data_IF_891544456032
#
_entry.id   IF_891544456032
#
_cell.length_a   1.000
_cell.length_b   1.000
_cell.length_c   1.000
_cell.angle_alpha   90.00
_cell.angle_beta   90.00
_cell.angle_gamma   90.00
#
_symmetry.space_group_name_H-M   'P 1'
#
loop_
_entity.id
_entity.type
_entity.pdbx_description
1 polymer ?
#
# COMPACT_ATOMS: atom_id res chain seq x y z
N UNK A 1 -6.96 12.70 0.44
CA UNK A 1 -5.85 12.79 1.24
C UNK A 1 -6.06 13.63 2.73
N UNK A 2 -5.82 13.64 4.13
CA UNK A 2 -6.19 14.13 4.88
C UNK A 2 -5.39 15.23 4.73
N UNK A 3 -5.20 16.41 3.95
CA UNK A 3 -4.26 17.43 3.69
C UNK A 3 -5.01 18.88 4.93
N UNK A 4 -4.00 18.61 5.79
CA UNK A 4 -3.83 19.86 6.81
C UNK A 4 -2.40 19.75 6.66
N UNK A 5 -1.44 20.36 6.29
CA UNK A 5 -0.11 21.34 6.22
C UNK A 5 0.99 20.26 5.52
N UNK A 6 0.49 19.21 4.45
CA UNK A 6 1.15 19.07 3.45
C UNK A 6 1.57 18.21 3.74
N UNK A 7 1.24 16.93 4.63
CA UNK A 7 1.84 15.74 5.11
C UNK A 7 0.76 14.57 4.86
N UNK A 8 1.41 13.27 3.91
CA UNK A 8 0.40 12.14 4.01
C UNK A 8 0.29 11.02 5.36
N UNK A 9 -0.77 11.46 6.35
CA UNK A 9 -0.14 10.67 7.48
C UNK A 9 -0.53 8.71 7.44
N UNK A 10 -0.72 8.51 5.84
CA UNK A 10 -0.57 7.36 5.74
C UNK A 10 -0.89 6.88 4.28
N UNK A 11 0.77 6.71 3.96
CA UNK A 11 0.90 5.90 2.69
C UNK A 11 1.11 4.83 2.68
N UNK A 12 0.75 4.31 1.24
CA UNK A 12 0.78 2.94 0.83
C UNK A 12 2.16 2.70 0.58
N UNK A 13 2.49 1.64 0.97
CA UNK A 13 4.34 1.68 0.90
C UNK A 13 4.40 1.81 -0.63
N UNK A 14 5.34 2.37 -1.00
CA UNK A 14 6.06 3.06 -2.07
C UNK A 14 7.44 2.15 -2.41
N UNK A 15 6.83 1.97 -3.89
CA UNK A 15 7.86 1.29 -4.23
C UNK A 15 8.77 1.59 -5.83
N UNK A 16 9.63 2.00 -5.65
CA UNK A 16 10.63 3.27 -6.43
C UNK A 16 11.24 2.19 -7.28
N UNK A 17 10.71 2.06 -8.79
CA UNK A 17 11.14 0.57 -9.52
C UNK A 17 12.27 1.42 -10.51
N UNK A 18 13.23 1.44 -10.10
CA UNK A 18 14.42 1.63 -11.31
C UNK A 18 14.76 0.94 -12.20
N UNK A 19 14.25 1.29 -13.69
CA UNK A 19 14.16 0.77 -15.09
C UNK A 19 13.29 0.18 -14.87
N UNK A 20 12.44 0.27 -14.49
CA UNK A 20 10.94 -0.83 -14.85
C UNK A 20 10.57 -1.24 -15.76
N UNK A 21 10.04 -2.75 -16.07
CA UNK A 21 10.42 -3.37 -16.81
C UNK A 21 8.76 -2.80 -17.99
N UNK A 22 8.57 -2.55 -18.97
CA UNK A 22 7.21 -1.72 -19.88
C UNK A 22 6.48 -2.73 -19.57
N UNK A 23 5.95 -3.89 -19.46
CA UNK A 23 5.15 -4.55 -19.10
C UNK A 23 4.12 -4.22 -18.20
N UNK A 24 4.95 -4.03 -17.04
CA UNK A 24 4.13 -3.55 -15.64
C UNK A 24 3.54 -2.04 -16.47
N UNK A 25 2.02 -1.97 -16.56
CA UNK A 25 1.34 -0.88 -17.17
C UNK A 25 0.57 -0.12 -15.97
N UNK A 26 -0.32 0.53 -16.29
CA UNK A 26 -0.67 1.59 -15.80
C UNK A 26 -1.85 0.60 -14.40
N UNK A 27 -2.41 -0.40 -15.51
CA UNK A 27 -3.39 -1.46 -14.48
C UNK A 27 -2.89 -2.15 -13.94
N UNK A 28 -1.44 -2.52 -13.85
CA UNK A 28 -0.54 -3.21 -12.75
C UNK A 28 -0.24 -2.96 -11.80
N UNK A 29 -0.01 -1.16 -11.86
CA UNK A 29 0.41 -0.26 -11.00
C UNK A 29 -1.38 0.25 -9.80
N UNK A 30 -1.95 0.11 -10.79
CA UNK A 30 -3.79 0.20 -10.18
C UNK A 30 -4.06 -1.21 -8.99
N UNK A 31 -3.60 -2.40 -9.97
CA UNK A 31 -3.82 -3.45 -8.59
C UNK A 31 -2.93 -3.34 -7.71
N UNK A 32 -1.50 -2.84 -7.67
CA UNK A 32 -0.64 -3.29 -6.03
C UNK A 32 -0.93 -1.90 -5.81
N UNK A 33 -1.99 -0.75 -5.91
CA UNK A 33 -2.16 0.40 -5.39
C UNK A 33 -3.41 0.31 -4.62
N UNK A 34 -4.65 -0.93 -5.27
CA UNK A 34 -5.05 -1.32 -4.15
C UNK A 34 -4.86 -2.38 -3.20
N UNK A 35 -4.11 -2.43 -3.13
CA UNK A 35 -3.35 -3.26 -2.05
C UNK A 35 -2.22 -2.74 -1.43
N UNK A 36 -2.45 -1.61 -0.96
CA UNK A 36 -2.06 -0.72 -0.49
C UNK A 36 -0.26 -0.60 -1.07
N UNK A 37 -0.23 -0.56 -2.35
CA UNK A 37 1.71 -0.07 -2.41
C UNK A 37 1.42 0.44 -3.88
N UNK A 38 2.06 1.73 -3.74
CA UNK A 38 2.48 2.67 -4.98
C UNK A 38 3.65 2.46 -5.68
N UNK A 39 3.52 1.93 -6.91
CA UNK A 39 4.80 2.21 -7.46
C UNK A 39 4.80 3.21 -8.71
N UNK A 40 6.46 3.52 -8.31
CA UNK A 40 6.57 4.89 -8.83
C UNK A 40 7.65 4.59 -9.77
N UNK A 41 7.61 4.72 -11.36
CA UNK A 41 9.28 4.65 -12.01
C UNK A 41 9.60 5.54 -12.27
N UNK A 42 11.31 4.89 -11.83
CA UNK A 42 12.40 5.95 -12.20
C UNK A 42 13.31 5.17 -12.81
N UNK A 43 13.62 6.68 -14.31
CA UNK A 43 14.17 6.41 -15.34
C UNK A 43 15.39 6.66 -15.32
N UNK A 44 16.65 6.13 -13.81
CA UNK A 44 17.95 7.10 -13.66
C UNK A 44 18.74 6.08 -13.92
N UNK A 45 19.48 6.61 -14.64
CA UNK A 45 20.93 6.20 -14.85
C UNK A 45 21.90 6.16 -13.56
N UNK A 46 22.49 5.27 -13.19
CA UNK A 46 24.05 4.97 -12.49
C UNK A 46 23.89 6.31 -11.58
N UNK A 47 24.65 7.44 -12.04
CA UNK A 47 24.97 8.38 -12.27
C UNK A 47 23.78 9.66 -11.27
N UNK A 48 22.90 9.43 -11.58
CA UNK A 48 21.63 9.78 -11.02
C UNK A 48 21.59 9.35 -9.73
N UNK A 49 21.73 7.96 -9.15
CA UNK A 49 20.90 7.36 -8.34
C UNK A 49 21.18 8.52 -6.92
N UNK A 50 21.86 9.01 -6.63
CA UNK A 50 21.99 10.26 -5.15
C UNK A 50 20.15 10.53 -5.24
N UNK A 51 19.63 10.95 -6.24
CA UNK A 51 18.35 11.24 -6.26
C UNK A 51 17.28 10.45 -5.76
N UNK A 52 17.71 9.13 -5.12
CA UNK A 52 17.00 8.35 -4.45
C UNK A 52 17.28 8.22 -2.79
N UNK A 53 17.92 9.25 -2.66
CA UNK A 53 18.26 9.15 -0.87
C UNK A 53 16.90 10.59 -0.48
N UNK A 54 16.72 11.21 -1.32
CA UNK A 54 15.44 12.21 -0.66
C UNK A 54 14.56 11.46 -1.09
N UNK A 55 14.02 10.30 -1.82
CA UNK A 55 12.75 9.42 -2.12
C UNK A 55 13.06 7.93 -0.46
N UNK A 56 14.30 8.28 0.22
CA UNK A 56 14.16 7.03 1.36
C UNK A 56 13.08 7.48 2.92
N UNK A 57 12.31 7.08 3.28
CA UNK A 57 11.76 6.96 4.15
C UNK A 57 10.86 5.42 4.62
N UNK A 58 10.65 5.38 5.96
CA UNK A 58 10.12 4.20 6.56
C UNK A 58 9.04 3.71 5.52
N UNK A 59 8.35 3.68 4.68
CA UNK A 59 7.74 3.17 3.89
C UNK A 59 8.24 2.92 2.16
N UNK A 60 9.33 3.04 2.15
CA UNK A 60 9.67 3.06 0.65
C UNK A 60 10.71 1.95 0.74
N UNK A 61 10.54 1.33 -0.80
CA UNK A 61 11.79 0.58 -1.02
C UNK A 61 11.93 0.22 -2.51
N UNK A 62 13.12 0.00 -2.80
CA UNK A 62 13.96 0.33 -4.19
C UNK A 62 13.90 -1.45 -5.01
N UNK A 63 13.21 -1.01 -6.33
CA UNK A 63 13.67 -2.07 -6.94
C UNK A 63 14.74 -1.69 -8.43
N UNK A 64 15.75 -2.68 -8.40
CA UNK A 64 16.54 -2.41 -9.84
C UNK A 64 16.68 -3.70 -10.78
N UNK A 65 15.98 -2.96 -11.72
CA UNK A 65 15.79 -3.70 -12.73
C UNK A 65 17.62 -3.84 -13.63
N UNK A 66 18.40 -4.82 -13.49
CA UNK A 66 19.88 -5.06 -13.58
C UNK A 66 19.73 -5.28 -15.37
N UNK A 67 18.80 -5.91 -15.62
CA UNK A 67 18.83 -6.34 -17.66
C UNK A 67 18.83 -5.08 -18.14
N UNK A 68 18.06 -3.98 -17.75
CA UNK A 68 17.69 -2.28 -18.31
C UNK A 68 19.13 -2.28 -17.50
N UNK A 69 19.46 -2.11 -16.54
CA UNK A 69 20.85 -0.87 -16.45
C UNK A 69 21.94 -1.36 -17.29
N UNK A 70 22.24 -2.63 -17.34
CA UNK A 70 23.48 -3.16 -17.83
C UNK A 70 23.38 -3.45 -19.63
N UNK A 71 22.15 -3.17 -19.99
CA UNK A 71 21.98 -3.48 -21.39
C UNK A 71 22.24 -2.57 -22.69
N UNK A 72 23.16 -1.55 -22.66
CA UNK A 72 24.25 -0.75 -23.04
C UNK A 72 25.33 -1.59 -23.28
N UNK A 73 25.93 -2.19 -22.12
CA UNK A 73 27.52 -2.36 -21.78
C UNK A 73 28.26 -3.80 -22.48
N UNK A 74 29.73 -3.47 -22.16
CA UNK A 74 30.33 -4.46 -23.22
C UNK A 74 30.28 -5.80 -21.30
N UNK A 75 30.91 -6.87 -21.73
CA UNK A 75 30.41 -8.12 -20.52
C UNK A 75 31.24 -7.26 -19.66
N UNK A 76 32.66 -6.63 -19.72
CA UNK A 76 33.97 -6.26 -18.75
C UNK A 76 33.23 -4.97 -17.67
N UNK A 77 32.62 -4.69 -18.75
CA UNK A 77 31.42 -2.68 -18.34
C UNK A 77 30.29 -3.51 -17.26
N UNK A 78 29.80 -4.51 -18.02
CA UNK A 78 28.78 -4.95 -16.96
C UNK A 78 28.88 -5.46 -15.60
N UNK A 79 30.55 -5.97 -15.13
CA UNK A 79 31.00 -6.48 -14.06
C UNK A 79 31.06 -5.29 -13.57
N UNK A 80 32.03 -3.92 -14.19
CA UNK A 80 32.11 -2.62 -13.09
C UNK A 80 31.09 -2.03 -12.90
N UNK A 81 29.74 -1.90 -13.64
CA UNK A 81 28.77 -1.24 -13.32
C UNK A 81 27.89 -2.16 -12.01
N UNK A 82 28.04 -3.62 -12.23
CA UNK A 82 27.02 -4.08 -11.43
C UNK A 82 27.55 -3.86 -10.02
N UNK A 83 29.03 -3.63 -9.76
CA UNK A 83 30.01 -3.64 -8.69
C UNK A 83 29.77 -2.00 -8.21
N UNK A 84 29.61 -0.95 -9.36
CA UNK A 84 28.76 0.65 -8.75
C UNK A 84 27.52 0.22 -8.26
N UNK A 85 26.96 -0.47 -8.88
CA UNK A 85 25.12 -0.73 -8.14
C UNK A 85 25.07 -1.11 -7.18
N UNK A 86 26.11 -2.00 -6.72
CA UNK A 86 25.84 -3.14 -5.49
C UNK A 86 26.28 -2.14 -4.43
N UNK A 87 27.81 -1.30 -4.61
CA UNK A 87 28.20 -0.53 -3.58
C UNK A 87 27.77 0.75 -3.15
N UNK A 88 26.98 1.41 -4.21
CA UNK A 88 25.57 2.34 -3.75
C UNK A 88 24.36 1.64 -3.16
N UNK A 89 23.90 0.68 -3.32
CA UNK A 89 22.63 0.14 -2.92
C UNK A 89 23.03 -0.46 -1.17
N UNK A 90 24.22 -1.18 -1.25
CA UNK A 90 24.77 -1.13 -0.18
C UNK A 90 25.33 -0.48 1.19
N UNK A 91 25.46 0.91 0.57
CA UNK A 91 25.41 2.40 1.45
C UNK A 91 24.57 2.96 1.66
N UNK A 92 23.26 2.53 0.92
CA UNK A 92 22.21 3.37 0.43
C UNK A 92 20.78 3.05 1.53
N UNK A 93 20.60 1.49 1.13
CA UNK A 93 19.04 1.03 1.41
C UNK A 93 19.00 -0.45 1.46
N UNK A 94 19.87 -1.56 2.09
CA UNK A 94 19.94 -2.97 1.09
C UNK A 94 19.43 -3.35 2.04
N UNK A 95 18.55 -3.41 3.49
CA UNK A 95 17.34 -3.78 3.32
C UNK A 95 16.23 -3.99 2.81
N UNK A 96 16.09 -2.79 2.31
CA UNK A 96 14.63 -2.48 1.62
C UNK A 96 14.63 -2.42 -0.11
N UNK A 97 16.09 -2.87 -0.59
CA UNK A 97 16.53 -2.76 -1.95
C UNK A 97 16.70 -4.56 -2.73
N UNK A 98 15.90 -4.70 -3.75
CA UNK A 98 16.08 -5.74 -4.41
C UNK A 98 16.52 -5.52 -5.74
N UNK A 99 17.87 -6.69 -6.61
CA UNK A 99 18.01 -6.67 -7.45
C UNK A 99 17.66 -7.43 -8.33
N UNK A 100 16.85 -7.35 -9.55
CA UNK A 100 16.43 -8.75 -10.35
C UNK A 100 16.70 -8.34 -12.15
N UNK A 101 17.39 -9.59 -12.32
CA UNK A 101 17.88 -10.07 -13.87
C UNK A 101 16.66 -11.06 -14.16
N UNK A 102 16.74 -11.32 -15.42
CA UNK A 102 16.45 -12.49 -15.98
C UNK A 102 17.92 -13.36 -16.52
N UNK A 103 18.93 -12.76 -16.22
CA UNK A 103 20.45 -12.85 -16.77
C UNK A 103 21.24 -13.69 -15.49
N UNK A 104 21.45 -15.20 -16.04
CA UNK A 104 21.96 -16.11 -15.34
C UNK A 104 23.47 -16.17 -15.11
N UNK A 105 24.26 -14.91 -14.78
CA UNK A 105 25.88 -14.81 -14.63
C UNK A 105 25.83 -15.06 -12.96
N UNK A 106 26.83 -15.83 -12.78
CA UNK A 106 26.89 -16.62 -11.42
C UNK A 106 27.88 -15.38 -10.89
N UNK A 107 28.91 -14.84 -11.40
CA UNK A 107 30.26 -13.71 -11.46
C UNK A 107 29.21 -12.47 -10.94
N UNK A 108 28.06 -12.15 -11.37
CA UNK A 108 26.94 -10.74 -10.81
C UNK A 108 26.56 -10.99 -9.62
N UNK A 109 25.98 -12.27 -10.00
CA UNK A 109 25.24 -12.88 -8.62
C UNK A 109 26.13 -12.79 -7.13
N UNK A 110 27.31 -13.23 -7.31
CA UNK A 110 28.22 -12.84 -6.35
C UNK A 110 28.54 -11.80 -5.52
N UNK A 111 28.55 -10.74 -6.30
CA UNK A 111 28.81 -9.04 -6.65
C UNK A 111 27.86 -9.29 -5.21
N UNK A 112 26.53 -9.07 -5.54
CA UNK A 112 25.55 -8.64 -4.87
C UNK A 112 24.96 -9.20 -3.89
N UNK A 113 25.48 -10.61 -3.78
CA UNK A 113 25.56 -11.21 -2.43
C UNK A 113 26.84 -11.03 -1.26
N UNK A 114 27.76 -10.64 -1.71
CA UNK A 114 28.70 -10.48 -0.70
C UNK A 114 28.45 -9.13 -0.02
N UNK A 115 27.68 -8.63 -1.06
CA UNK A 115 26.82 -7.08 0.07
C UNK A 115 25.72 -7.09 0.34
N UNK A 116 25.70 -8.59 0.88
CA UNK A 116 23.98 -8.82 1.12
C UNK A 116 22.69 -8.24 0.97
N UNK A 117 23.02 -8.66 -0.38
CA UNK A 117 21.48 -7.35 -0.96
C UNK A 117 20.58 -8.65 -1.80
N UNK A 118 19.73 -8.82 -1.80
CA UNK A 118 18.35 -9.40 -2.22
C UNK A 118 18.33 -9.68 -3.56
N UNK A 119 19.53 -10.76 -4.10
CA UNK A 119 19.40 -10.91 -5.93
C UNK A 119 18.28 -12.07 -6.33
N UNK A 120 17.56 -11.37 -7.45
CA UNK A 120 16.26 -12.10 -7.87
C UNK A 120 16.63 -12.47 -9.31
N UNK A 121 16.73 -14.11 -9.61
CA UNK A 121 16.85 -14.59 -11.19
C UNK A 121 15.68 -14.58 -11.69
N UNK A 122 14.58 -13.41 -11.60
CA UNK A 122 13.38 -13.61 -12.08
C UNK A 122 12.72 -12.74 -13.06
N UNK A 123 12.05 -13.34 -14.28
CA UNK A 123 11.39 -12.82 -15.59
C UNK A 123 10.84 -12.10 -14.73
N UNK A 124 10.56 -10.49 -14.99
CA UNK A 124 8.86 -9.59 -14.91
C UNK A 124 8.56 -9.42 -15.96
N UNK A 125 8.81 -10.15 -17.16
CA UNK A 125 7.36 -10.41 -18.08
C UNK A 125 6.36 -11.31 -18.12
N UNK A 126 6.01 -11.79 -16.46
CA UNK A 126 5.16 -12.65 -16.88
C UNK A 126 4.52 -11.73 -15.58
N UNK A 127 2.91 -11.16 -16.22
CA UNK A 127 2.24 -10.13 -14.83
C UNK A 127 1.89 -10.61 -13.79
N UNK A 128 0.99 -11.88 -13.59
CA UNK A 128 0.45 -12.54 -12.43
C UNK A 128 1.78 -12.92 -11.40
N UNK A 129 3.29 -13.14 -12.10
CA UNK A 129 3.97 -13.75 -11.41
C UNK A 129 4.37 -12.59 -10.62
N UNK A 130 4.59 -11.39 -11.56
CA UNK A 130 5.58 -9.97 -10.97
C UNK A 130 4.39 -9.34 -9.69
N UNK A 131 3.09 -9.23 -10.12
CA UNK A 131 2.64 -8.92 -8.56
C UNK A 131 2.33 -9.74 -7.84
N UNK A 132 2.27 -11.16 -8.11
CA UNK A 132 2.61 -11.90 -6.43
C UNK A 132 3.63 -11.95 -5.99
N UNK A 133 4.40 -12.06 -6.78
CA UNK A 133 6.35 -12.00 -6.21
C UNK A 133 6.23 -10.56 -5.73
N UNK A 134 6.05 -9.47 -5.90
CA UNK A 134 6.28 -7.96 -5.31
C UNK A 134 5.61 -8.40 -3.91
N UNK A 135 4.52 -8.59 -3.74
CA UNK A 135 3.88 -8.73 -2.71
C UNK A 135 4.06 -9.94 -1.92
N UNK A 136 5.03 -11.00 -1.84
CA UNK A 136 5.77 -11.76 -1.20
C UNK A 136 6.92 -10.92 -0.32
N UNK A 137 7.92 -9.70 -1.30
CA UNK A 137 8.54 -9.04 -0.93
C UNK A 137 8.41 -8.22 0.24
N UNK A 138 7.49 -7.72 -0.17
CA UNK A 138 6.70 -6.45 0.83
C UNK A 138 6.89 -7.25 2.60
N UNK A 139 6.75 -8.34 2.97
CA UNK A 139 6.96 -8.86 4.27
C UNK A 139 8.27 -8.68 4.61
N UNK A 140 9.35 -9.28 3.69
CA UNK A 140 10.84 -9.03 4.67
C UNK A 140 11.48 -7.53 4.20
N UNK A 141 11.05 -7.13 3.35
CA UNK A 141 11.34 -5.43 3.48
C UNK A 141 10.92 -4.65 4.50
N UNK A 142 10.03 -5.26 4.27
CA UNK A 142 9.17 -4.07 5.81
C UNK A 142 8.86 -4.36 7.23
N UNK A 143 9.61 -5.34 7.17
CA UNK A 143 9.38 -6.90 8.72
C UNK A 143 10.26 -6.09 9.50
N UNK A 144 11.03 -5.16 9.66
CA UNK A 144 11.17 -3.98 10.62
C UNK A 144 10.31 -2.79 11.02
N UNK A 145 9.54 -2.53 10.21
CA UNK A 145 8.06 -1.49 10.19
C UNK A 145 7.01 -2.37 11.82
N UNK A 146 6.89 -1.58 12.59
CA UNK A 146 5.62 -1.50 13.49
C UNK A 146 4.76 -1.39 13.08
N UNK A 147 4.69 -1.08 11.97
CA UNK A 147 3.45 -0.95 11.09
C UNK A 147 2.30 -2.17 10.78
N UNK A 148 1.25 -2.46 11.02
CA UNK A 148 0.67 -3.36 10.49
C UNK A 148 0.11 -3.16 9.03
N UNK A 149 0.59 -4.58 8.19
CA UNK A 149 0.47 -4.92 7.00
C UNK A 149 -1.02 -4.74 6.50
N UNK A 150 -1.43 -3.96 5.95
CA UNK A 150 -3.15 -4.01 5.05
C UNK A 150 -2.99 -4.73 3.77
N UNK A 151 -4.67 -5.57 3.67
CA UNK A 151 -4.43 -5.94 2.45
C UNK A 151 -5.13 -4.71 1.40
N UNK A 152 -5.26 -3.85 1.56
CA UNK A 152 -6.06 -2.71 1.20
C UNK A 152 -6.00 -1.53 1.41
N UNK A 153 -5.23 -0.76 0.12
CA UNK A 153 -5.35 0.60 0.59
C UNK A 153 -6.66 1.30 0.93
N UNK A 154 -6.12 2.05 2.21
CA UNK A 154 -7.27 3.28 2.97
C UNK A 154 -7.33 4.86 2.44
N UNK A 155 -8.68 5.23 2.64
CA UNK A 155 -9.08 6.37 1.93
C UNK A 155 -9.12 7.33 3.43
N UNK A 156 -8.03 7.68 3.91
CA UNK A 156 -8.35 8.71 4.95
C UNK A 156 -9.53 9.75 4.92
N UNK A 157 -10.35 10.12 5.86
CA UNK A 157 -11.01 11.27 5.76
C UNK A 157 -11.66 11.99 7.01
N UNK A 158 -11.30 11.54 7.95
CA UNK A 158 -11.12 12.26 8.81
C UNK A 158 -9.68 12.85 9.65
N UNK A 159 -9.46 14.04 10.36
CA UNK A 159 -10.24 15.18 10.57
C UNK A 159 -11.11 16.10 9.60
N UNK A 160 -10.34 15.54 7.71
CA UNK A 160 -11.14 16.86 7.23
C UNK A 160 -11.98 16.74 6.44
N UNK A 161 -12.81 15.94 6.21
CA UNK A 161 -13.90 15.31 6.07
C UNK A 161 -14.86 14.80 6.50
N UNK A 162 -16.01 15.12 7.31
CA UNK A 162 -16.80 14.40 8.73
C UNK A 162 -17.99 13.78 7.93
N UNK A 163 -17.56 12.42 7.62
CA UNK A 163 -18.93 12.07 7.72
C UNK A 163 -18.86 11.20 8.80
N UNK A 164 -20.51 11.43 9.54
CA UNK A 164 -21.00 11.16 10.22
C UNK A 164 -21.39 9.28 10.40
N UNK A 165 -21.06 8.36 11.07
CA UNK A 165 -21.48 7.26 10.77
C UNK A 165 -21.82 6.72 12.78
N UNK A 166 -22.84 5.25 12.50
CA UNK A 166 -23.14 5.00 13.50
C UNK A 166 -23.05 3.44 13.52
N UNK A 167 -23.09 2.73 14.38
CA UNK A 167 -22.55 1.22 14.82
C UNK A 167 -23.43 1.14 15.34
N UNK A 168 -24.49 -0.05 14.96
CA UNK A 168 -25.61 -0.30 15.21
C UNK A 168 -25.25 -2.09 15.53
N UNK A 169 -25.81 -2.39 16.99
CA UNK A 169 -25.90 -3.85 17.26
C UNK A 169 -26.36 -4.57 16.34
N UNK A 170 -26.61 -6.22 16.30
CA UNK A 170 -27.71 -6.39 15.48
C UNK A 170 -29.45 -6.42 16.16
N UNK A 171 -29.32 -6.59 17.10
CA UNK A 171 -31.10 -6.51 17.94
C UNK A 171 -31.18 -5.13 18.07
N UNK A 172 -30.37 -4.10 17.41
CA UNK A 172 -31.16 -2.78 17.25
C UNK A 172 -31.17 -1.96 18.70
N UNK A 173 -30.38 -2.82 19.98
CA UNK A 173 -30.70 -2.23 21.30
C UNK A 173 -29.71 -1.47 22.06
N UNK A 174 -28.63 -0.72 20.32
CA UNK A 174 -28.02 0.29 21.04
C UNK A 174 -27.08 0.96 20.03
N UNK A 175 -27.03 1.73 19.74
CA UNK A 175 -26.74 2.94 18.34
C UNK A 175 -25.55 3.63 19.23
N UNK A 176 -24.61 3.76 18.17
CA UNK A 176 -23.06 4.73 19.07
C UNK A 176 -22.71 5.34 17.72
N UNK A 177 -22.35 6.87 17.97
CA UNK A 177 -21.97 7.78 16.64
C UNK A 177 -20.87 7.87 17.19
N UNK A 178 -20.07 8.15 15.94
CA UNK A 178 -18.81 8.53 15.74
C UNK A 178 -18.48 9.02 14.26
N UNK A 179 -17.30 9.25 13.51
CA UNK A 179 -17.09 9.91 12.72
C UNK A 179 -16.38 8.70 11.75
N UNK A 180 -16.57 8.48 10.71
CA UNK A 180 -15.51 7.81 9.79
C UNK A 180 -14.35 8.58 9.71
N UNK A 181 -13.50 7.65 10.29
CA UNK A 181 -12.02 7.89 10.01
C UNK A 181 -11.26 7.51 9.03
N UNK A 182 -11.49 6.27 8.50
CA UNK A 182 -10.80 5.84 6.88
C UNK A 182 -11.69 4.68 6.35
N UNK A 183 -11.70 4.70 5.61
CA UNK A 183 -12.27 2.95 4.01
C UNK A 183 -11.69 2.29 3.60
N UNK A 184 -11.44 1.45 3.52
CA UNK A 184 -10.73 0.35 2.40
C UNK A 184 -12.13 -0.21 2.20
N UNK A 185 -11.82 -1.21 0.39
CA UNK A 185 -12.39 -2.25 0.11
C UNK A 185 -12.82 -3.48 1.34
N UNK A 186 -12.29 -3.27 2.58
CA UNK A 186 -12.30 -4.44 3.69
C UNK A 186 -12.63 -4.42 5.16
N UNK A 187 -12.90 -2.79 5.15
CA UNK A 187 -13.17 -2.24 6.52
C UNK A 187 -13.44 -0.80 6.25
N UNK A 188 -14.02 -0.26 7.89
CA UNK A 188 -13.86 1.14 7.84
C UNK A 188 -12.97 1.07 9.05
N UNK A 189 -12.57 2.41 9.50
CA UNK A 189 -11.93 3.12 10.75
C UNK A 189 -13.26 3.94 11.07
N UNK A 190 -13.43 4.28 12.92
CA UNK A 190 -14.22 5.01 13.26
C UNK A 190 -13.74 5.36 14.40
N UNK A 191 -13.67 7.05 14.56
CA UNK A 191 -13.34 7.63 16.20
C UNK A 191 -14.88 7.87 16.28
N UNK A 192 -14.52 7.53 17.76
CA UNK A 192 -16.31 7.42 18.53
C UNK A 192 -16.11 9.10 19.00
N UNK A 193 -17.43 9.17 19.28
CA UNK A 193 -17.72 10.49 20.06
C UNK A 193 -17.85 10.45 21.62
N UNK A 194 -17.63 9.20 21.87
CA UNK A 194 -17.22 9.70 23.51
C UNK A 194 -16.69 8.87 23.93
N UNK A 195 -15.39 8.71 24.62
CA UNK A 195 -14.57 7.65 25.37
C UNK A 195 -15.21 6.61 26.12
N UNK A 196 -15.95 6.42 26.35
CA UNK A 196 -16.57 5.42 27.35
C UNK A 196 -17.75 4.21 26.56
N UNK A 197 -17.74 4.93 24.79
CA UNK A 197 -18.55 3.89 24.01
C UNK A 197 -17.72 3.34 23.81
N UNK A 198 -15.98 3.12 23.59
CA UNK A 198 -15.24 1.83 23.45
C UNK A 198 -15.32 0.80 24.15
N UNK A 199 -15.81 1.07 25.58
CA UNK A 199 -16.48 -0.47 26.54
C UNK A 199 -17.17 -0.89 25.90
N UNK A 200 -18.53 -0.45 24.94
CA UNK A 200 -19.75 -1.13 24.43
C UNK A 200 -18.85 -1.90 23.44
N UNK A 201 -18.04 -2.06 22.72
CA UNK A 201 -17.28 -2.81 22.08
C UNK A 201 -16.69 -3.86 22.29
N UNK A 202 -16.63 -5.52 21.83
CA UNK A 202 -16.11 -6.10 22.30
C UNK A 202 -14.98 -6.75 20.83
N UNK A 203 -13.94 -7.09 20.50
CA UNK A 203 -13.45 -7.91 19.20
C UNK A 203 -14.40 -9.03 19.08
N UNK A 204 -14.88 -9.37 17.24
CA UNK A 204 -15.74 -10.09 17.01
C UNK A 204 -16.68 -9.49 16.96
N UNK A 205 -17.40 -8.39 17.91
CA UNK A 205 -18.57 -8.06 17.95
C UNK A 205 -18.97 -7.99 16.40
N UNK A 206 -20.71 -8.59 16.11
CA UNK A 206 -21.26 -8.12 14.58
C UNK A 206 -22.01 -7.03 15.07
N UNK A 207 -22.07 -6.39 14.07
CA UNK A 207 -22.65 -4.44 13.97
C UNK A 207 -22.91 -4.35 12.74
N UNK A 208 -24.05 -3.84 12.36
CA UNK A 208 -24.43 -2.88 11.15
C UNK A 208 -23.73 -1.30 11.38
N UNK A 209 -23.50 -1.10 10.18
CA UNK A 209 -22.99 0.44 9.70
C UNK A 209 -23.67 1.09 9.77
N UNK A 210 -23.96 2.27 9.90
CA UNK A 210 -24.77 3.36 8.84
C UNK A 210 -23.63 4.97 8.72
N UNK A 211 -23.40 5.15 7.24
CA UNK A 211 -22.64 6.09 6.92
C UNK A 211 -23.83 6.99 6.61
N UNK A 212 -23.83 8.05 7.38
CA UNK A 212 -24.78 9.74 6.78
C UNK A 212 -23.82 10.58 5.90
N UNK A 213 -23.94 10.83 4.94
CA UNK A 213 -23.61 11.45 3.86
C UNK A 213 -24.09 12.77 3.82
N UNK A 214 -24.38 13.71 3.04
CA UNK A 214 -25.23 14.64 2.70
C UNK A 214 -26.63 14.50 1.60
N UNK A 215 -26.30 13.65 0.94
CA UNK A 215 -27.46 13.09 -0.06
C UNK A 215 -27.80 11.76 0.26
N UNK A 216 -27.15 10.90 0.67
CA UNK A 216 -27.55 9.32 1.08
C UNK A 216 -27.22 9.25 2.54
N UNK A 217 -27.99 7.76 3.27
CA UNK A 217 -27.63 6.87 4.20
C UNK A 217 -27.44 5.64 3.57
N UNK A 218 -25.64 5.50 3.63
CA UNK A 218 -25.22 3.86 2.81
C UNK A 218 -24.99 2.84 4.43
N UNK A 219 -25.52 2.03 3.74
CA UNK A 219 -26.35 0.71 5.01
C UNK A 219 -25.10 -0.05 4.99
N UNK A 220 -24.24 -0.86 5.74
CA UNK A 220 -23.51 -1.86 5.37
C UNK A 220 -24.16 -3.13 6.64
N UNK A 221 -25.30 -3.66 6.58
CA UNK A 221 -25.81 -4.48 7.08
C UNK A 221 -24.79 -5.51 7.66
N UNK A 222 -24.11 -6.22 7.59
CA UNK A 222 -23.05 -6.70 8.34
C UNK A 222 -21.49 -6.18 8.20
N UNK A 223 -20.72 -6.05 9.96
CA UNK A 223 -20.00 -5.97 9.77
C UNK A 223 -18.83 -6.21 11.12
N UNK A 224 -17.52 -6.36 11.38
CA UNK A 224 -17.33 -7.15 12.10
C UNK A 224 -16.22 -6.12 13.53
N UNK A 225 -16.34 -6.36 14.17
CA UNK A 225 -15.03 -5.45 15.32
C UNK A 225 -14.02 -6.22 15.10
N UNK A 226 -12.96 -5.16 14.61
CA UNK A 226 -11.60 -6.46 14.31
C UNK A 226 -10.35 -5.81 15.29
N UNK A 227 -10.80 -4.66 15.49
CA UNK A 227 -9.26 -3.93 16.24
C UNK A 227 -10.57 -2.32 17.14
N UNK A 228 -9.77 -2.79 18.36
CA UNK A 228 -9.76 -1.69 19.29
C UNK A 228 -8.80 -1.02 19.54
N UNK A 229 -8.90 0.34 19.96
CA UNK A 229 -7.49 1.32 20.13
C UNK A 229 -8.24 2.60 20.81
N UNK A 230 -8.44 1.98 22.61
CA UNK A 230 -8.56 3.16 23.70
C UNK A 230 -8.35 4.37 23.87
N UNK A 231 -7.21 3.97 23.38
CA UNK A 231 -5.89 5.64 23.47
C UNK A 231 -6.31 6.46 22.32
N UNK A 232 -6.88 6.75 21.85
CA UNK A 232 -7.48 7.05 20.63
C UNK A 232 -9.08 6.92 20.25
N UNK A 233 -9.75 6.38 21.14
CA UNK A 233 -11.45 5.90 21.12
C UNK A 233 -11.61 5.63 20.13
N UNK A 234 -10.68 4.32 19.19
CA UNK A 234 -11.01 4.37 17.70
C UNK A 234 -11.49 3.07 17.63
N UNK A 235 -12.63 2.08 16.80
CA UNK A 235 -12.64 0.97 16.55
C UNK A 235 -12.69 0.68 15.18
N UNK A 236 -12.01 -0.11 14.88
CA UNK A 236 -11.31 -0.80 13.29
C UNK A 236 -12.34 -1.82 13.14
N UNK A 237 -13.70 -1.77 11.90
CA UNK A 237 -14.58 -3.17 11.58
C UNK A 237 -13.70 -3.58 10.36
N UNK A 238 -14.50 -4.67 10.04
CA UNK A 238 -13.95 -5.38 9.00
C UNK A 238 -15.44 -5.87 8.35
N UNK A 239 -15.52 -5.75 6.98
CA UNK A 239 -16.40 -6.49 6.19
C UNK A 239 -15.63 -6.78 4.45
N UNK A 240 -16.66 -7.80 4.10
CA UNK A 240 -15.97 -8.01 2.48
C UNK A 240 -16.86 -7.47 1.24
N UNK A 241 -16.37 -6.73 0.88
CA UNK A 241 -16.79 -6.07 -0.12
C UNK A 241 -17.79 -6.24 -1.08
N UNK A 242 -17.48 -7.93 -1.76
CA UNK A 242 -18.02 -8.59 -2.69
C UNK A 242 -19.03 -9.66 -1.91
N UNK A 243 -19.40 -9.95 -0.31
CA UNK A 243 -19.93 -10.47 0.21
C UNK A 243 -21.14 -9.93 0.37
N UNK A 244 -22.50 -10.45 -0.42
CA UNK A 244 -24.05 -9.84 -0.73
C UNK A 244 -24.63 -10.04 0.63
N UNK A 245 -23.93 -10.75 1.78
CA UNK A 245 -24.74 -11.02 3.14
C UNK A 245 -23.66 -9.98 3.93
N UNK A 246 -22.55 -9.23 4.04
CA UNK A 246 -22.41 -8.56 4.55
C UNK A 246 -22.56 -6.60 4.05
N UNK A 247 -22.69 -6.54 2.85
CA UNK A 247 -22.89 -5.36 2.35
C UNK A 247 -23.77 -5.53 0.88
N UNK A 248 -24.88 -4.66 1.06
CA UNK A 248 -25.47 -4.37 -0.26
C UNK A 248 -24.70 -3.65 -1.76
N UNK A 249 -25.29 -4.32 -2.65
CA UNK A 249 -24.93 -4.33 -4.09
C UNK A 249 -24.41 -2.49 -4.56
N UNK A 250 -25.47 -2.11 -3.85
CA UNK A 250 -25.12 -0.40 -4.16
C UNK A 250 -24.19 0.19 -3.72
N UNK A 251 -24.59 0.15 -2.05
CA UNK A 251 -23.23 0.29 -1.26
C UNK A 251 -21.80 -0.11 -1.43
N UNK A 252 -21.66 -1.26 -2.01
CA UNK A 252 -20.64 -1.47 -2.00
C UNK A 252 -19.57 -1.05 -3.75
N UNK A 253 -21.10 -0.81 -4.76
CA UNK A 253 -20.25 -0.11 -5.85
C UNK A 253 -20.06 1.31 -5.47
N UNK A 254 -21.03 2.06 -4.28
CA UNK A 254 -20.67 3.07 -3.78
C UNK A 254 -18.88 3.04 -3.21
N UNK A 255 -18.57 2.84 -2.48
CA UNK A 255 -17.53 2.59 -1.60
C UNK A 255 -16.52 2.56 -2.94
N UNK A 256 -16.68 1.26 -3.75
CA UNK A 256 -15.50 1.04 -4.61
C UNK A 256 -15.27 1.84 -5.70
N UNK A 257 -16.25 2.98 -6.29
CA UNK A 257 -16.46 3.99 -7.05
C UNK A 257 -15.47 5.27 -6.58
N UNK A 258 -15.62 5.10 -5.22
CA UNK A 258 -14.95 6.40 -4.03
C UNK A 258 -13.78 6.01 -4.35
N UNK A 259 -13.67 5.12 -3.65
CA UNK A 259 -11.71 4.64 -3.70
C UNK A 259 -11.01 4.61 -4.78
N UNK A 260 -11.59 4.18 -5.69
CA UNK A 260 -11.19 3.92 -7.05
C UNK A 260 -10.66 5.18 -7.92
N UNK A 261 -11.86 6.38 -7.54
CA UNK A 261 -11.19 7.85 -8.28
C UNK A 261 -10.05 8.27 -7.91
N UNK A 262 -10.35 8.15 -5.99
CA UNK A 262 -9.35 8.81 -5.30
C UNK A 262 -7.88 8.39 -5.72
N UNK A 263 -7.66 6.75 -6.13
CA UNK A 263 -6.27 5.91 -6.61
C UNK A 263 -6.41 6.64 -7.74
N UNK A 264 -7.24 7.21 -8.31
CA UNK A 264 -6.92 7.37 -9.95
C UNK A 264 -6.42 8.96 -9.41
N UNK A 265 -7.03 9.79 -8.79
CA UNK A 265 -6.42 10.96 -8.23
C UNK A 265 -5.43 11.12 -7.77
N UNK A 266 -4.67 10.12 -7.04
CA UNK A 266 -3.61 10.04 -6.77
C UNK A 266 -2.49 9.58 -7.82
N UNK A 267 -2.58 8.46 -8.91
CA UNK A 267 -1.72 8.74 -9.48
C UNK A 267 -1.77 9.52 -10.83
N UNK A 268 -2.66 10.85 -11.22
CA UNK A 268 -2.52 11.51 -11.65
C UNK A 268 -1.70 12.49 -11.17
N UNK A 269 -1.64 12.91 -10.01
CA UNK A 269 -1.03 13.77 -8.94
C UNK A 269 0.28 13.90 -8.83
N UNK A 270 0.90 12.58 -8.33
CA UNK A 270 1.92 11.95 -7.66
C UNK A 270 2.63 11.42 -8.67
N UNK A 271 1.75 10.37 -9.89
CA UNK A 271 2.42 9.61 -10.58
C UNK A 271 2.44 10.27 -12.07
N UNK A 272 3.27 11.26 -12.16
CA UNK A 272 3.26 12.02 -13.63
C UNK A 272 3.83 10.57 -14.42
N UNK A 273 2.74 10.15 -15.03
CA UNK A 273 2.98 9.05 -16.05
C UNK A 273 3.93 9.41 -17.39
#
# INVERSE_FOLDING_TARGET
MTYQNGEITLSPYTLYWVQMPAIIGEADRIDLLKRDVFVIECQYKVEEYEKLLEKKDDSSAFFFNLDKILSSTTKQGEIELAKKVAEFISGFCPERSVIHTTTLDSTIKEIFQIEGLIYLEKNFNDKDGSVNLIMNLLKPLFSSENRIRRSDIRLLLYPNVRYKIEAIYENGNKVIGGFLKDISLSGIGIILNSENDIEHFSLKDQIMLRLITHNSILKIPMAIVSRKSPKVHEIGVSFTITDTNMIREETANFIVKNIYKWIKDVILTQGKI
#
